data_IF_546574709184
#
_entry.id   IF_546574709184
#
_cell.length_a   1.000
_cell.length_b   1.000
_cell.length_c   1.000
_cell.angle_alpha   90.00
_cell.angle_beta   90.00
_cell.angle_gamma   90.00
#
_symmetry.space_group_name_H-M   'P 1'
#
loop_
_entity.id
_entity.type
_entity.pdbx_description
1 polymer ?
#
# COMPACT_ATOMS: atom_id res chain seq x y z
N UNK A 1 63.64 22.71 26.17
CA UNK A 1 61.99 23.36 26.09
C UNK A 1 61.61 22.27 27.17
N UNK A 2 60.72 23.19 28.01
CA UNK A 2 60.04 22.69 29.48
C UNK A 2 58.50 21.92 29.30
N UNK A 3 58.40 20.95 29.51
CA UNK A 3 57.22 20.15 29.49
C UNK A 3 55.70 21.27 29.96
N UNK A 4 56.47 22.44 30.74
CA UNK A 4 55.53 22.98 31.12
C UNK A 4 54.89 24.23 29.55
N UNK A 5 55.73 24.45 29.19
CA UNK A 5 55.34 25.04 27.81
C UNK A 5 54.34 24.58 26.94
N UNK A 6 54.79 23.21 26.46
CA UNK A 6 54.00 21.99 25.92
C UNK A 6 52.25 22.18 26.52
N UNK A 7 52.06 21.81 27.50
CA UNK A 7 50.97 21.92 28.14
C UNK A 7 50.46 22.94 27.98
N UNK A 8 51.06 24.17 28.14
CA UNK A 8 49.77 25.30 27.76
C UNK A 8 49.56 25.75 26.44
N UNK A 9 50.91 25.64 25.66
CA UNK A 9 50.12 25.45 24.33
C UNK A 9 48.85 24.53 24.06
N UNK A 10 49.09 23.16 24.57
CA UNK A 10 48.00 22.85 24.42
C UNK A 10 46.41 23.11 24.60
N UNK A 11 46.51 23.49 25.66
CA UNK A 11 45.50 23.85 27.01
C UNK A 11 44.60 25.04 26.15
N UNK A 12 45.59 25.94 25.70
CA UNK A 12 45.27 27.40 24.94
C UNK A 12 44.42 26.90 23.49
N UNK A 13 45.25 26.44 22.66
CA UNK A 13 44.87 25.77 21.62
C UNK A 13 43.34 24.77 21.29
N UNK A 14 43.41 23.99 22.21
CA UNK A 14 42.21 22.88 22.73
C UNK A 14 40.81 23.85 23.26
N UNK A 15 41.41 24.80 24.60
CA UNK A 15 40.65 25.91 24.88
C UNK A 15 39.95 26.75 23.53
N UNK A 16 40.75 27.35 22.91
CA UNK A 16 40.32 28.01 21.32
C UNK A 16 39.35 27.19 20.63
N UNK A 17 39.44 25.93 20.30
CA UNK A 17 38.86 25.18 19.45
C UNK A 17 37.46 24.70 19.93
N UNK A 18 37.79 24.72 21.33
CA UNK A 18 36.79 24.71 22.21
C UNK A 18 35.25 25.70 22.13
N UNK A 19 35.97 27.04 22.27
CA UNK A 19 34.97 28.18 22.22
C UNK A 19 34.35 28.52 20.55
N UNK A 20 35.54 27.84 19.72
CA UNK A 20 35.04 27.67 18.45
C UNK A 20 33.72 26.88 17.85
N UNK A 21 34.06 25.59 18.51
CA UNK A 21 32.37 24.89 18.55
C UNK A 21 31.81 25.17 19.23
N UNK A 22 32.24 25.53 20.35
CA UNK A 22 30.55 26.13 21.28
C UNK A 22 29.81 27.39 20.18
N UNK A 23 30.97 28.32 19.89
CA UNK A 23 30.18 29.04 19.13
C UNK A 23 29.20 28.85 17.93
N UNK A 24 30.22 28.17 17.13
CA UNK A 24 29.64 27.23 15.75
C UNK A 24 27.69 27.01 16.39
N UNK A 25 28.03 26.23 17.02
CA UNK A 25 26.80 25.68 18.10
C UNK A 25 25.35 26.71 18.32
N UNK A 26 26.19 27.76 19.29
CA UNK A 26 24.85 28.42 19.30
C UNK A 26 24.71 29.70 17.95
N UNK A 27 25.02 29.04 17.36
CA UNK A 27 24.92 30.24 16.14
C UNK A 27 23.72 29.25 15.04
N UNK A 28 24.20 28.08 15.07
CA UNK A 28 23.39 26.94 14.67
C UNK A 28 21.78 26.97 15.32
N UNK A 29 21.95 26.97 16.66
CA UNK A 29 20.95 26.97 17.32
C UNK A 29 19.87 28.33 17.40
N UNK A 30 20.53 29.26 16.86
CA UNK A 30 20.25 30.58 16.94
C UNK A 30 19.66 30.87 15.79
N UNK A 31 20.12 30.60 14.24
CA UNK A 31 19.40 30.39 12.95
C UNK A 31 18.61 29.36 13.20
N UNK A 32 18.47 28.31 13.61
CA UNK A 32 17.16 27.30 13.62
C UNK A 32 16.32 27.95 14.16
N UNK A 33 16.31 28.15 15.34
CA UNK A 33 14.73 29.13 16.34
C UNK A 33 14.54 30.53 15.42
N UNK A 34 15.56 31.16 14.72
CA UNK A 34 15.07 31.86 13.61
C UNK A 34 14.00 31.64 12.50
N UNK A 35 14.35 30.49 11.95
CA UNK A 35 13.68 29.57 10.52
C UNK A 35 12.34 28.57 11.33
N UNK A 36 12.59 28.41 12.52
CA UNK A 36 11.26 27.64 13.52
C UNK A 36 10.72 28.90 13.36
N UNK A 37 10.80 29.89 14.19
CA UNK A 37 9.98 30.80 14.68
C UNK A 37 9.11 31.57 13.13
N UNK A 38 9.78 31.49 11.96
CA UNK A 38 9.25 32.14 11.06
C UNK A 38 8.20 31.39 10.25
N UNK A 39 8.51 29.77 10.67
CA UNK A 39 7.50 28.74 9.97
C UNK A 39 6.01 28.64 10.79
N UNK A 40 6.05 28.81 12.03
CA UNK A 40 4.60 28.90 12.91
C UNK A 40 3.84 30.06 12.33
N UNK A 41 3.32 30.31 11.24
CA UNK A 41 2.25 31.02 10.64
C UNK A 41 1.28 29.74 10.71
N UNK A 42 0.22 29.92 11.87
CA UNK A 42 -1.12 29.18 11.37
C UNK A 42 -1.48 29.03 9.79
N UNK A 43 -1.92 28.23 9.40
CA UNK A 43 -2.01 27.69 8.05
C UNK A 43 -3.31 28.75 7.65
N UNK A 44 -3.07 29.52 6.65
CA UNK A 44 -3.50 30.82 5.74
C UNK A 44 -4.98 30.26 5.59
N UNK A 45 -6.30 30.43 5.65
CA UNK A 45 -7.89 30.45 5.43
C UNK A 45 -7.57 29.73 4.34
N UNK A 46 -6.91 29.79 3.18
CA UNK A 46 -6.85 29.12 1.54
C UNK A 46 -6.50 27.90 1.42
N UNK A 47 -4.83 27.81 2.72
CA UNK A 47 -4.62 26.89 2.93
C UNK A 47 -5.10 25.88 3.40
N UNK A 48 -5.98 26.39 4.09
CA UNK A 48 -6.87 24.96 5.16
C UNK A 48 -7.91 24.52 3.93
N UNK A 49 -8.58 25.35 3.33
CA UNK A 49 -9.41 25.01 2.40
C UNK A 49 -9.22 24.12 1.39
N UNK A 50 -8.06 24.62 1.00
CA UNK A 50 -7.04 23.46 -0.01
C UNK A 50 -6.80 22.27 0.68
N UNK A 51 -6.27 22.24 1.87
CA UNK A 51 -6.38 20.86 2.56
C UNK A 51 -7.46 20.10 2.60
N UNK A 52 -9.02 20.94 2.99
CA UNK A 52 -9.82 20.37 3.25
C UNK A 52 -10.63 19.53 2.05
N UNK A 53 -10.43 20.52 1.19
CA UNK A 53 -11.18 19.89 -0.35
C UNK A 53 -10.15 18.43 -0.95
N UNK A 54 -8.86 18.34 -0.39
CA UNK A 54 -7.98 17.22 -0.87
C UNK A 54 -8.19 15.79 0.23
N UNK A 55 -8.28 16.23 1.30
CA UNK A 55 -9.59 15.07 2.71
C UNK A 55 -11.13 15.46 2.74
N UNK A 56 -11.83 15.86 1.52
CA UNK A 56 -13.07 15.20 1.51
C UNK A 56 -13.73 13.70 1.30
N UNK A 57 -13.79 13.39 1.67
CA UNK A 57 -14.17 12.52 1.99
C UNK A 57 -14.67 11.93 0.46
N UNK A 58 -14.78 10.81 -0.35
CA UNK A 58 -15.55 10.44 -1.46
C UNK A 58 -16.48 9.35 -1.12
N UNK A 59 -17.36 9.53 -0.20
CA UNK A 59 -18.22 9.17 0.08
C UNK A 59 -19.17 9.74 1.19
N UNK A 60 -20.46 9.48 1.57
CA UNK A 60 -21.10 9.95 2.63
C UNK A 60 -21.62 8.49 3.04
N UNK A 61 -21.17 8.37 4.41
CA UNK A 61 -21.54 7.44 5.48
C UNK A 61 -23.07 7.25 5.57
N UNK A 62 -24.07 6.72 4.88
CA UNK A 62 -25.37 6.30 5.10
C UNK A 62 -25.35 5.72 6.50
N UNK A 63 -26.38 6.03 7.65
CA UNK A 63 -26.41 5.47 8.82
C UNK A 63 -27.93 5.13 9.08
N UNK A 64 -29.00 5.30 8.29
CA UNK A 64 -29.97 4.91 8.26
C UNK A 64 -30.59 3.45 7.12
N UNK A 65 -30.86 3.13 7.90
CA UNK A 65 -30.91 1.76 7.04
C UNK A 65 -31.87 1.35 5.80
N UNK A 66 -32.69 2.54 5.74
CA UNK A 66 -34.06 2.97 4.83
C UNK A 66 -33.57 3.54 3.70
N UNK A 67 -32.59 4.18 3.71
CA UNK A 67 -31.08 4.52 2.52
C UNK A 67 -30.21 3.78 2.09
N UNK A 68 -29.86 2.53 2.67
CA UNK A 68 -28.98 1.49 2.54
C UNK A 68 -29.25 0.75 1.50
N UNK A 69 -30.96 0.79 1.28
CA UNK A 69 -31.84 -0.18 0.29
C UNK A 69 -32.11 0.78 -1.23
N UNK A 70 -31.94 2.45 -0.78
CA UNK A 70 -31.90 2.71 -2.13
C UNK A 70 -30.59 3.39 -2.92
N UNK A 71 -29.58 2.91 -1.98
CA UNK A 71 -28.14 3.05 -2.56
C UNK A 71 -27.28 1.82 -2.89
N UNK A 72 -28.20 0.53 -3.53
CA UNK A 72 -28.26 -0.47 -4.20
C UNK A 72 -27.92 0.08 -5.67
N UNK A 73 -27.69 1.41 -6.14
CA UNK A 73 -27.44 1.63 -7.55
C UNK A 73 -27.68 0.24 -8.45
N UNK A 74 -28.14 0.19 -9.38
CA UNK A 74 -28.33 -1.01 -10.19
C UNK A 74 -26.63 -1.09 -10.63
N UNK A 75 -25.58 -2.23 -10.27
CA UNK A 75 -24.18 -2.13 -10.80
C UNK A 75 -24.26 -1.60 -12.04
N UNK A 76 -23.67 -0.39 -12.73
CA UNK A 76 -23.43 -0.27 -14.41
C UNK A 76 -23.52 -1.25 -15.32
N UNK A 77 -24.50 -2.26 -16.05
CA UNK A 77 -24.53 -3.13 -16.26
C UNK A 77 -23.26 -3.13 -17.33
N UNK A 78 -22.28 -3.71 -17.40
CA UNK A 78 -21.08 -3.86 -18.03
C UNK A 78 -20.68 -4.91 -18.56
N UNK A 79 -20.75 -5.27 -19.60
CA UNK A 79 -20.50 -6.13 -20.54
C UNK A 79 -19.36 -7.13 -19.61
N UNK A 80 -20.32 -8.77 -19.33
CA UNK A 80 -19.07 -9.95 -19.08
C UNK A 80 -17.62 -10.12 -19.20
N UNK A 81 -16.84 -10.10 -18.57
CA UNK A 81 -15.82 -10.03 -18.58
C UNK A 81 -15.32 -11.67 -18.96
N UNK A 82 -14.33 -12.13 -20.07
CA UNK A 82 -13.76 -13.05 -20.39
C UNK A 82 -12.80 -13.93 -18.89
N UNK A 83 -13.08 -15.04 -18.85
CA UNK A 83 -11.64 -15.84 -17.97
C UNK A 83 -10.57 -14.72 -17.83
N UNK A 84 -10.27 -14.85 -19.66
CA UNK A 84 -8.37 -14.26 -19.91
C UNK A 84 -8.71 -12.80 -19.48
N UNK A 85 -9.64 -12.15 -19.70
CA UNK A 85 -9.80 -10.18 -19.17
C UNK A 85 -9.72 -10.54 -18.01
N UNK A 86 -10.41 -11.30 -17.41
CA UNK A 86 -10.14 -10.96 -15.70
C UNK A 86 -8.63 -11.41 -15.09
N UNK A 87 -8.49 -12.45 -15.72
CA UNK A 87 -6.61 -12.72 -15.58
C UNK A 87 -5.86 -11.75 -15.97
N UNK A 88 -6.15 -11.19 -16.85
CA UNK A 88 -5.27 -10.30 -17.56
C UNK A 88 -5.46 -8.65 -16.74
N UNK A 89 -6.26 -8.42 -15.98
CA UNK A 89 -6.65 -7.20 -15.46
C UNK A 89 -6.09 -7.54 -14.15
N UNK A 90 -6.50 -8.46 -13.29
CA UNK A 90 -6.52 -8.48 -12.07
C UNK A 90 -5.40 -9.90 -11.23
N UNK A 91 -5.88 -11.28 -11.92
CA UNK A 91 -5.17 -12.73 -11.24
C UNK A 91 -4.00 -12.11 -11.18
N UNK A 92 -3.28 -12.48 -12.86
CA UNK A 92 -2.24 -12.06 -13.21
C UNK A 92 -1.16 -11.51 -12.74
N UNK A 93 -1.46 -10.67 -11.80
CA UNK A 93 -0.78 -9.53 -10.32
C UNK A 93 -0.07 -10.42 -9.25
N UNK A 94 -0.92 -11.50 -9.37
CA UNK A 94 0.01 -12.79 -7.85
C UNK A 94 0.35 -13.70 -8.82
N UNK A 95 -0.58 -14.39 -9.78
CA UNK A 95 -0.91 -15.56 -10.34
C UNK A 95 0.37 -15.57 -11.89
N UNK A 96 0.89 -14.92 -12.26
CA UNK A 96 2.19 -14.49 -13.44
C UNK A 96 2.97 -15.22 -12.60
N UNK A 97 3.21 -13.72 -11.30
CA UNK A 97 4.76 -14.28 -10.52
C UNK A 97 4.55 -15.21 -9.71
N UNK A 98 3.38 -15.97 -8.94
CA UNK A 98 3.67 -16.82 -8.00
C UNK A 98 3.57 -16.20 -6.47
N UNK A 99 3.06 -14.83 -6.94
CA UNK A 99 4.10 -13.91 -5.39
C UNK A 99 2.97 -14.29 -4.60
N UNK A 100 3.32 -14.53 -3.00
CA UNK A 100 2.32 -14.66 -1.35
C UNK A 100 1.71 -15.98 -1.74
N UNK A 101 2.70 -17.14 -2.30
CA UNK A 101 2.31 -18.27 -2.52
C UNK A 101 1.20 -18.90 -3.43
N UNK A 102 0.90 -17.53 -4.24
CA UNK A 102 -0.07 -18.25 -5.51
C UNK A 102 0.72 -19.18 -6.23
N UNK A 103 -0.86 -20.18 -6.74
CA UNK A 103 0.29 -21.33 -7.35
C UNK A 103 0.69 -20.30 -8.92
N UNK A 104 1.54 -20.65 -9.52
CA UNK A 104 1.77 -19.56 -10.53
C UNK A 104 0.84 -20.82 -12.14
N UNK A 105 0.67 -19.68 -13.12
CA UNK A 105 -0.18 -20.01 -14.20
C UNK A 105 0.96 -20.68 -15.29
N UNK A 106 0.55 -21.91 -15.57
CA UNK A 106 1.39 -22.88 -16.31
C UNK A 106 2.06 -23.60 -15.12
N UNK A 107 2.18 -23.58 -14.09
CA UNK A 107 2.64 -24.59 -13.14
C UNK A 107 1.51 -25.55 -12.84
N UNK A 108 1.88 -26.78 -13.91
CA UNK A 108 0.43 -27.81 -13.34
C UNK A 108 0.41 -28.38 -12.45
N UNK A 109 2.02 -29.07 -11.77
CA UNK A 109 1.60 -29.41 -10.67
C UNK A 109 1.38 -28.82 -9.27
N UNK A 110 1.60 -27.13 -9.03
CA UNK A 110 1.09 -26.55 -8.43
C UNK A 110 -0.86 -26.64 -8.26
N UNK A 111 -1.05 -26.04 -9.45
CA UNK A 111 -2.75 -26.17 -9.60
C UNK A 111 -3.14 -27.52 -9.42
N UNK A 112 -2.73 -28.63 -10.13
CA UNK A 112 -3.45 -30.12 -9.68
C UNK A 112 -3.83 -30.19 -8.29
N UNK A 113 -2.35 -29.56 -7.33
CA UNK A 113 -2.56 -30.07 -5.68
C UNK A 113 -3.42 -29.18 -5.08
N UNK A 114 -3.58 -27.96 -5.85
CA UNK A 114 -4.95 -27.23 -4.98
C UNK A 114 -6.10 -27.46 -5.79
N UNK A 115 -6.41 -27.88 -6.35
CA UNK A 115 -7.52 -28.29 -7.15
C UNK A 115 -7.78 -29.81 -6.87
N UNK A 116 -7.23 -30.39 -6.24
CA UNK A 116 -7.39 -31.84 -5.03
C UNK A 116 -7.35 -31.58 -3.95
N UNK A 117 -6.36 -30.08 -3.09
CA UNK A 117 -6.71 -29.97 -1.85
C UNK A 117 -7.79 -29.50 -1.71
N UNK A 118 -8.61 -28.59 -2.56
CA UNK A 118 -10.05 -27.99 -2.77
C UNK A 118 -11.18 -29.18 -2.71
N UNK A 119 -10.69 -30.10 -3.23
CA UNK A 119 -12.07 -31.13 -3.47
C UNK A 119 -12.70 -30.77 -4.43
N UNK A 120 -12.03 -29.86 -5.86
CA UNK A 120 -12.58 -30.47 -7.15
C UNK A 120 -13.01 -28.74 -7.66
N UNK A 121 -12.93 -28.47 -8.46
CA UNK A 121 -13.46 -27.31 -9.45
C UNK A 121 -14.45 -25.98 -8.12
N UNK A 122 -15.40 -26.38 -8.28
CA UNK A 122 -16.30 -25.70 -7.69
C UNK A 122 -15.82 -25.45 -6.38
N UNK A 123 -15.18 -25.84 -5.72
CA UNK A 123 -14.78 -25.83 -4.45
C UNK A 123 -13.74 -24.92 -4.26
N UNK A 124 -12.30 -25.05 -5.70
CA UNK A 124 -11.45 -23.96 -5.91
C UNK A 124 -12.27 -22.41 -5.83
N UNK A 125 -13.12 -22.72 -6.52
CA UNK A 125 -13.64 -21.27 -7.32
C UNK A 125 -14.00 -20.53 -6.11
N UNK A 126 -14.54 -21.71 -5.39
CA UNK A 126 -15.45 -21.08 -4.33
C UNK A 126 -14.40 -20.40 -3.25
N UNK A 127 -12.85 -20.62 -3.37
CA UNK A 127 -11.89 -20.33 -2.04
C UNK A 127 -11.78 -18.87 -3.08
N UNK A 128 -11.57 -18.47 -4.26
CA UNK A 128 -11.54 -17.09 -5.17
C UNK A 128 -12.21 -16.47 -4.98
N UNK A 129 -13.54 -17.09 -4.83
CA UNK A 129 -14.98 -15.95 -4.85
C UNK A 129 -14.77 -15.27 -3.43
N UNK A 130 -14.52 -16.41 -1.78
CA UNK A 130 -14.29 -16.02 -0.95
C UNK A 130 -13.16 -14.79 -0.43
N UNK A 131 -12.54 -15.48 -0.68
CA UNK A 131 -10.59 -15.43 -0.66
C UNK A 131 -10.09 -16.56 0.29
N UNK A 132 -8.70 -16.76 -0.22
CA UNK A 132 -8.03 -17.92 0.92
C UNK A 132 -6.93 -17.23 1.59
N UNK A 133 -6.67 -17.39 2.54
CA UNK A 133 -5.04 -16.63 3.20
C UNK A 133 -5.05 -15.14 2.29
N UNK A 134 -3.91 -15.20 1.90
CA UNK A 134 -3.20 -14.05 1.43
C UNK A 134 -3.59 -13.92 0.03
N UNK A 135 -4.89 -14.29 -0.44
CA UNK A 135 -5.74 -13.94 -1.33
C UNK A 135 -6.73 -13.52 -1.31
N UNK A 136 -7.35 -12.23 -1.37
CA UNK A 136 -8.27 -11.42 -1.06
C UNK A 136 -9.55 -12.39 -1.90
N UNK A 137 -11.05 -11.91 -1.52
CA UNK A 137 -12.16 -12.23 -2.02
C UNK A 137 -12.12 -11.52 -3.76
N UNK A 138 -12.63 -12.31 -4.20
CA UNK A 138 -12.72 -12.07 -5.79
C UNK A 138 -11.04 -11.39 -6.91
N UNK A 139 -10.37 -11.92 -5.83
CA UNK A 139 -8.69 -10.90 -6.59
C UNK A 139 -8.51 -9.26 -5.79
N UNK A 140 -9.91 -9.12 -5.27
CA UNK A 140 -9.90 -7.17 -4.48
C UNK A 140 -10.78 -6.91 -5.54
N UNK A 141 -11.67 -7.50 -6.49
CA UNK A 141 -12.63 -6.47 -7.01
C UNK A 141 -13.65 -7.08 -6.73
N UNK A 142 -14.46 -6.44 -5.40
CA UNK A 142 -16.18 -6.91 -5.22
C UNK A 142 -16.94 -6.86 -6.46
N UNK A 143 -16.61 -5.77 -7.46
CA UNK A 143 -17.76 -5.45 -8.74
C UNK A 143 -17.53 -7.26 -9.76
N UNK A 144 -16.86 -8.15 -9.84
CA UNK A 144 -16.57 -9.44 -10.09
C UNK A 144 -17.95 -10.17 -10.00
N UNK A 145 -19.15 -10.89 -10.91
CA UNK A 145 -19.68 -11.50 -10.73
C UNK A 145 -18.81 -12.82 -10.43
N UNK A 146 -19.34 -13.64 -9.62
CA UNK A 146 -19.05 -15.69 -9.67
C UNK A 146 -18.69 -15.84 -10.86
N UNK A 147 -19.69 -15.98 -11.65
CA UNK A 147 -19.48 -16.61 -13.13
C UNK A 147 -18.05 -16.04 -13.60
N UNK A 148 -17.56 -14.45 -13.58
CA UNK A 148 -16.31 -14.11 -14.17
C UNK A 148 -15.48 -14.58 -13.39
N UNK A 149 -15.46 -14.66 -11.80
CA UNK A 149 -14.43 -15.65 -11.22
C UNK A 149 -14.13 -17.27 -11.59
N UNK A 150 -15.25 -17.97 -11.90
CA UNK A 150 -15.04 -19.18 -11.89
C UNK A 150 -14.34 -18.83 -13.72
N UNK A 151 -14.60 -18.39 -14.83
CA UNK A 151 -14.39 -18.31 -16.19
C UNK A 151 -12.93 -18.02 -15.84
N UNK A 152 -12.64 -17.10 -15.22
CA UNK A 152 -11.24 -16.66 -14.82
C UNK A 152 -10.53 -18.11 -14.29
N UNK A 153 -10.46 -18.74 -13.39
CA UNK A 153 -9.57 -19.96 -12.85
C UNK A 153 -9.96 -21.33 -13.79
N UNK A 154 -11.20 -21.27 -14.46
CA UNK A 154 -10.78 -22.03 -14.97
C UNK A 154 -10.04 -21.90 -16.45
N UNK A 155 -9.84 -20.48 -16.88
CA UNK A 155 -8.97 -20.20 -18.00
C UNK A 155 -7.55 -20.40 -17.10
N UNK A 156 -7.19 -20.62 -15.87
CA UNK A 156 -5.98 -20.47 -15.73
C UNK A 156 -5.51 -21.72 -15.41
N UNK A 157 -6.29 -22.73 -14.92
CA UNK A 157 -6.25 -24.29 -15.20
C UNK A 157 -5.66 -24.56 -16.47
N UNK A 158 -6.84 -24.41 -17.58
CA UNK A 158 -6.47 -24.56 -18.73
C UNK A 158 -5.17 -24.48 -19.30
N UNK A 159 -4.85 -23.42 -18.88
CA UNK A 159 -3.27 -22.73 -19.12
C UNK A 159 -2.24 -23.17 -18.05
N UNK A 160 -2.37 -23.98 -17.24
CA UNK A 160 -1.29 -24.66 -16.58
C UNK A 160 -1.77 -26.05 -16.87
N UNK A 161 -2.44 -26.55 -17.53
CA UNK A 161 -2.73 -27.72 -18.22
C UNK A 161 -3.34 -28.44 -17.50
N UNK A 162 -4.24 -28.57 -16.65
CA UNK A 162 -5.08 -28.87 -15.38
C UNK A 162 -6.58 -29.20 -16.20
#
# INVERSE_FOLDING_TARGET
MDHKDHDKVFFVNFGAVMAALFGIFFVCIFAARLIASSGDQAPRPEQLASIAERIKPIGTVVTDPAALVKTSAPAVARAPMTGEQVNAKLCAGCHGAGVLGAPKIGDKAAWAARLNAAGGLDALVSHAIRGKNAMPPKGGDPSLSDDEVRAAVEFMLKQSGV
#
